data_IF_027694201544
#
_entry.id   IF_027694201544
#
_cell.length_a   1.000
_cell.length_b   1.000
_cell.length_c   1.000
_cell.angle_alpha   90.00
_cell.angle_beta   90.00
_cell.angle_gamma   90.00
#
_symmetry.space_group_name_H-M   'P 1'
#
loop_
_entity.id
_entity.type
_entity.pdbx_description
1 polymer ?
2 polymer ?
3 non-polymer ?
4 water ?
#
# COMPACT_ATOMS: atom_id res chain seq x y z
N UNK A 4 -7.18 -15.57 12.33
CA UNK A 4 -6.35 -14.87 11.30
C UNK A 4 -4.90 -15.30 11.39
N UNK A 5 -4.22 -15.31 10.25
CA UNK A 5 -2.85 -15.80 10.15
C UNK A 5 -1.92 -15.09 11.13
N UNK A 6 -1.01 -15.84 11.73
CA UNK A 6 0.16 -15.22 12.33
C UNK A 6 0.74 -14.25 11.30
N UNK A 7 0.55 -14.57 10.02
CA UNK A 7 1.11 -13.82 8.87
C UNK A 7 0.44 -12.48 8.52
N UNK A 8 -0.87 -12.39 8.73
CA UNK A 8 -1.60 -11.15 8.48
C UNK A 8 -1.34 -10.13 9.58
N UNK A 9 -0.73 -10.59 10.66
CA UNK A 9 -0.42 -9.74 11.80
C UNK A 9 0.75 -8.82 11.44
N UNK A 10 1.91 -9.41 11.17
CA UNK A 10 3.09 -8.64 10.76
C UNK A 10 2.79 -7.88 9.48
N UNK A 11 1.91 -8.44 8.67
CA UNK A 11 1.49 -7.80 7.43
C UNK A 11 0.59 -6.59 7.62
N UNK A 12 -0.50 -6.73 8.37
CA UNK A 12 -1.37 -5.58 8.62
C UNK A 12 -0.56 -4.51 9.38
N UNK A 13 0.42 -5.00 10.12
CA UNK A 13 1.32 -4.16 10.89
C UNK A 13 2.16 -3.23 10.04
N UNK A 14 3.01 -3.79 9.17
CA UNK A 14 3.88 -2.98 8.31
C UNK A 14 3.07 -1.91 7.59
N UNK A 15 1.92 -2.33 7.05
CA UNK A 15 1.01 -1.40 6.38
C UNK A 15 0.80 -0.14 7.23
N UNK A 16 0.50 -0.33 8.51
CA UNK A 16 0.36 0.78 9.45
C UNK A 16 1.64 1.61 9.43
N UNK A 17 2.77 0.93 9.56
CA UNK A 17 4.07 1.58 9.67
C UNK A 17 4.41 2.45 8.44
N UNK A 18 3.71 2.23 7.34
CA UNK A 18 3.91 3.04 6.18
C UNK A 18 3.45 4.46 6.48
N UNK A 19 2.40 4.57 7.27
CA UNK A 19 1.89 5.89 7.57
C UNK A 19 2.42 6.44 8.89
N UNK A 20 2.50 5.58 9.91
CA UNK A 20 2.85 6.04 11.26
C UNK A 20 4.34 6.34 11.37
N UNK A 21 4.77 7.41 10.70
CA UNK A 21 6.18 7.67 10.46
C UNK A 21 6.97 7.92 11.76
N UNK A 22 6.39 8.65 12.70
CA UNK A 22 7.01 8.71 14.03
C UNK A 22 6.78 7.43 14.86
N UNK A 23 5.72 6.68 14.57
CA UNK A 23 5.41 5.52 15.39
C UNK A 23 4.99 5.90 16.80
N UNK A 24 4.28 7.01 16.93
CA UNK A 24 3.68 7.35 18.21
C UNK A 24 2.41 6.50 18.39
N UNK A 25 1.96 5.88 17.32
CA UNK A 25 0.84 4.97 17.41
C UNK A 25 -0.41 5.45 16.70
N UNK A 26 -0.44 6.71 16.29
CA UNK A 26 -1.62 7.22 15.60
C UNK A 26 -1.25 7.97 14.30
N UNK A 27 -2.15 7.89 13.31
CA UNK A 27 -1.93 8.50 12.00
C UNK A 27 -2.61 9.89 11.83
N UNK A 28 -1.82 10.88 11.45
CA UNK A 28 -2.31 12.24 11.30
C UNK A 28 -2.43 12.64 9.83
N UNK A 29 -3.16 13.73 9.61
CA UNK A 29 -3.19 14.39 8.30
C UNK A 29 -1.80 14.64 7.74
N UNK A 30 -0.92 15.27 8.52
CA UNK A 30 0.48 15.42 8.12
C UNK A 30 1.07 14.11 7.58
N UNK A 31 1.01 13.02 8.36
CA UNK A 31 1.63 11.74 7.93
C UNK A 31 0.98 11.18 6.67
N UNK A 32 -0.31 10.97 6.74
CA UNK A 32 -1.04 10.65 5.55
C UNK A 32 -0.55 11.51 4.38
N UNK A 33 -0.46 12.82 4.61
CA UNK A 33 -0.10 13.79 3.56
C UNK A 33 1.25 13.52 2.98
N UNK A 34 2.20 13.28 3.85
CA UNK A 34 3.51 13.00 3.36
C UNK A 34 3.50 11.70 2.57
N UNK A 35 2.63 10.77 2.97
CA UNK A 35 2.59 9.50 2.26
C UNK A 35 2.04 9.69 0.87
N UNK A 36 0.99 10.50 0.77
CA UNK A 36 0.37 10.73 -0.53
C UNK A 36 1.32 11.48 -1.45
N UNK A 37 2.21 12.28 -0.89
CA UNK A 37 3.09 13.04 -1.77
C UNK A 37 4.14 12.10 -2.28
N UNK A 38 4.59 11.18 -1.43
CA UNK A 38 5.47 10.12 -1.91
C UNK A 38 4.83 9.39 -3.10
N UNK A 39 3.51 9.23 -3.09
CA UNK A 39 2.86 8.49 -4.17
C UNK A 39 2.56 9.33 -5.39
N UNK A 40 3.08 10.53 -5.44
CA UNK A 40 2.85 11.36 -6.61
C UNK A 40 1.52 12.10 -6.63
N UNK A 41 0.81 12.12 -5.49
CA UNK A 41 -0.42 12.91 -5.35
C UNK A 41 -0.18 14.14 -4.50
N UNK A 42 -1.09 15.10 -4.53
CA UNK A 42 -0.97 16.29 -3.68
C UNK A 42 -2.31 16.77 -3.12
N UNK A 43 -2.80 16.09 -2.08
CA UNK A 43 -4.15 16.30 -1.56
C UNK A 43 -4.30 17.57 -0.75
N UNK A 44 -5.38 18.32 -0.91
CA UNK A 44 -5.62 19.49 -0.06
C UNK A 44 -5.75 19.10 1.42
N UNK A 45 -5.57 20.08 2.30
CA UNK A 45 -5.78 19.92 3.72
C UNK A 45 -7.15 19.27 4.00
N UNK A 46 -8.18 19.70 3.25
CA UNK A 46 -9.57 19.27 3.49
C UNK A 46 -9.76 17.82 3.10
N UNK A 47 -9.03 17.41 2.08
CA UNK A 47 -9.10 16.05 1.60
C UNK A 47 -8.48 15.10 2.62
N UNK A 48 -7.35 15.49 3.20
CA UNK A 48 -6.71 14.66 4.21
C UNK A 48 -7.64 14.46 5.43
N UNK A 49 -8.12 15.56 5.98
CA UNK A 49 -9.06 15.48 7.07
C UNK A 49 -10.20 14.57 6.65
N UNK A 50 -10.88 14.96 5.58
CA UNK A 50 -11.95 14.17 4.97
C UNK A 50 -11.62 12.66 4.84
N UNK A 51 -10.45 12.31 4.31
CA UNK A 51 -10.05 10.89 4.25
C UNK A 51 -10.05 10.27 5.68
N UNK A 52 -9.51 10.98 6.65
CA UNK A 52 -9.41 10.48 8.03
C UNK A 52 -10.79 10.30 8.73
N UNK A 53 -11.73 11.14 8.33
CA UNK A 53 -13.00 11.30 8.99
C UNK A 53 -13.87 10.07 8.77
N UNK A 54 -13.76 9.51 7.59
CA UNK A 54 -14.55 8.37 7.27
C UNK A 54 -14.23 7.16 8.15
N UNK A 55 -13.02 7.07 8.66
CA UNK A 55 -12.63 5.89 9.47
C UNK A 55 -12.54 6.16 11.00
N UNK A 56 -12.47 7.45 11.35
CA UNK A 56 -12.28 7.92 12.73
C UNK A 56 -13.49 7.59 13.60
N UNK A 57 -13.52 6.35 14.09
CA UNK A 57 -14.63 5.87 14.90
C UNK A 57 -14.88 6.75 16.12
N UNK A 58 -13.79 7.22 16.75
CA UNK A 58 -13.89 7.90 18.05
C UNK A 58 -13.80 9.43 17.96
N UNK A 59 -13.77 9.97 16.74
CA UNK A 59 -13.92 11.41 16.49
C UNK A 59 -12.76 12.29 16.97
N UNK A 60 -11.61 11.66 17.23
CA UNK A 60 -10.42 12.37 17.73
C UNK A 60 -9.42 12.85 16.63
N UNK A 61 -9.93 13.01 15.42
CA UNK A 61 -9.21 13.64 14.32
C UNK A 61 -7.97 12.91 13.82
N UNK A 62 -7.58 11.87 14.53
CA UNK A 62 -6.45 10.98 14.14
C UNK A 62 -6.93 9.52 13.87
N UNK A 63 -5.99 8.63 13.53
CA UNK A 63 -6.31 7.24 13.21
C UNK A 63 -5.39 6.27 13.97
N UNK A 64 -5.98 5.46 14.85
CA UNK A 64 -5.24 4.41 15.57
C UNK A 64 -5.27 3.10 14.81
N UNK A 65 -4.48 2.14 15.30
CA UNK A 65 -4.31 0.84 14.63
C UNK A 65 -5.62 0.17 14.21
N UNK A 66 -6.58 0.01 15.15
CA UNK A 66 -7.84 -0.64 14.75
C UNK A 66 -8.68 0.18 13.74
N UNK A 67 -8.61 1.51 13.80
CA UNK A 67 -9.29 2.35 12.79
C UNK A 67 -8.65 2.16 11.42
N UNK A 68 -7.35 1.84 11.42
CA UNK A 68 -6.59 1.59 10.19
C UNK A 68 -7.00 0.22 9.64
N UNK A 69 -7.56 -0.59 10.51
CA UNK A 69 -8.15 -1.84 10.05
C UNK A 69 -9.52 -1.58 9.41
N UNK A 70 -10.30 -0.64 9.99
CA UNK A 70 -11.51 -0.07 9.32
C UNK A 70 -11.26 0.46 7.89
N UNK A 71 -10.12 1.14 7.69
CA UNK A 71 -9.57 1.56 6.38
C UNK A 71 -9.37 0.40 5.41
N UNK A 72 -8.52 -0.54 5.79
CA UNK A 72 -8.15 -1.56 4.87
C UNK A 72 -9.34 -2.46 4.47
N UNK A 73 -10.23 -2.73 5.41
CA UNK A 73 -11.33 -3.65 5.17
C UNK A 73 -12.46 -3.06 4.29
N UNK A 74 -12.61 -1.75 4.26
CA UNK A 74 -13.81 -1.15 3.68
C UNK A 74 -13.76 -1.07 2.15
N UNK A 75 -12.73 -0.40 1.62
CA UNK A 75 -12.54 -0.27 0.17
C UNK A 75 -11.90 -1.54 -0.42
N UNK A 79 -13.86 -1.87 -5.24
CA UNK A 79 -14.49 -2.82 -6.16
C UNK A 79 -14.17 -2.55 -7.64
N UNK A 80 -13.52 -1.41 -7.92
CA UNK A 80 -13.02 -1.10 -9.28
C UNK A 80 -11.54 -1.57 -9.44
N UNK A 81 -11.22 -2.67 -8.77
CA UNK A 81 -9.84 -3.12 -8.50
C UNK A 81 -8.87 -3.14 -9.70
N UNK A 82 -9.36 -3.64 -10.84
CA UNK A 82 -8.48 -3.98 -11.96
C UNK A 82 -7.77 -2.79 -12.55
N UNK A 83 -8.50 -1.69 -12.70
CA UNK A 83 -7.96 -0.49 -13.31
C UNK A 83 -6.82 0.08 -12.46
N UNK A 84 -7.00 0.01 -11.14
CA UNK A 84 -6.00 0.47 -10.16
C UNK A 84 -4.80 -0.48 -10.08
N UNK A 85 -5.06 -1.76 -10.32
CA UNK A 85 -4.01 -2.77 -10.25
C UNK A 85 -3.14 -2.79 -11.51
N UNK A 86 -3.78 -2.71 -12.68
CA UNK A 86 -3.06 -2.57 -13.95
C UNK A 86 -2.09 -1.37 -13.92
N UNK A 87 -2.49 -0.29 -13.25
CA UNK A 87 -1.56 0.81 -12.92
C UNK A 87 -0.44 0.37 -12.03
N UNK A 88 -0.77 -0.24 -10.89
CA UNK A 88 0.27 -0.71 -9.97
C UNK A 88 1.28 -1.54 -10.77
N UNK A 89 0.79 -2.51 -11.54
CA UNK A 89 1.70 -3.31 -12.33
C UNK A 89 2.62 -2.37 -13.13
N UNK A 90 2.02 -1.48 -13.91
CA UNK A 90 2.76 -0.56 -14.75
C UNK A 90 3.82 0.17 -13.92
N UNK A 91 3.42 0.64 -12.73
CA UNK A 91 4.33 1.36 -11.82
C UNK A 91 5.54 0.51 -11.41
N UNK A 92 5.31 -0.78 -11.17
CA UNK A 92 6.37 -1.73 -10.79
C UNK A 92 7.25 -2.10 -11.95
N UNK A 93 6.63 -2.33 -13.10
CA UNK A 93 7.37 -2.86 -14.20
C UNK A 93 8.12 -1.74 -14.85
N UNK A 94 9.11 -1.20 -14.14
CA UNK A 94 9.79 0.00 -14.58
C UNK A 94 10.05 -0.02 -16.10
N UNK A 95 10.63 -1.10 -16.61
CA UNK A 95 11.02 -1.09 -18.02
C UNK A 95 9.95 -1.75 -18.86
N UNK A 96 8.85 -2.09 -18.21
CA UNK A 96 7.68 -2.56 -18.90
C UNK A 96 7.95 -3.60 -19.95
N UNK A 97 8.74 -4.64 -19.59
CA UNK A 97 8.91 -5.82 -20.52
C UNK A 97 7.84 -6.87 -20.23
N UNK A 98 6.92 -6.55 -19.34
CA UNK A 98 5.86 -7.47 -18.99
C UNK A 98 6.12 -8.28 -17.75
N UNK A 99 7.35 -8.20 -17.22
CA UNK A 99 7.71 -8.94 -16.01
C UNK A 99 8.41 -8.02 -15.02
N UNK A 100 8.05 -8.20 -13.74
CA UNK A 100 8.65 -7.52 -12.63
C UNK A 100 9.81 -8.36 -12.09
N UNK A 101 11.01 -7.79 -12.05
CA UNK A 101 12.15 -8.53 -11.54
C UNK A 101 12.30 -8.28 -10.04
N UNK A 102 13.06 -9.14 -9.35
CA UNK A 102 13.56 -8.81 -7.99
C UNK A 102 14.10 -7.38 -7.92
N UNK A 103 14.99 -7.01 -8.85
CA UNK A 103 15.52 -5.64 -8.89
C UNK A 103 14.38 -4.61 -8.81
N UNK A 104 13.39 -4.77 -9.69
CA UNK A 104 12.30 -3.80 -9.79
C UNK A 104 11.47 -3.79 -8.55
N UNK A 105 11.31 -4.96 -7.94
CA UNK A 105 10.67 -5.08 -6.63
C UNK A 105 11.42 -4.33 -5.51
N UNK A 106 12.74 -4.56 -5.41
CA UNK A 106 13.54 -3.81 -4.45
C UNK A 106 13.12 -2.36 -4.53
N UNK A 107 13.20 -1.80 -5.73
CA UNK A 107 13.05 -0.36 -5.90
C UNK A 107 11.75 0.10 -5.29
N UNK A 108 10.68 -0.68 -5.55
CA UNK A 108 9.35 -0.31 -5.09
C UNK A 108 9.24 -0.32 -3.58
N UNK A 109 9.72 -1.38 -2.95
CA UNK A 109 9.67 -1.48 -1.50
C UNK A 109 10.33 -0.27 -0.90
N UNK A 110 11.51 0.06 -1.43
CA UNK A 110 12.28 1.23 -1.02
C UNK A 110 11.50 2.56 -1.14
N UNK A 111 10.93 2.83 -2.31
CA UNK A 111 10.08 4.02 -2.49
C UNK A 111 9.05 4.12 -1.38
N UNK A 112 8.70 2.98 -0.79
CA UNK A 112 7.75 2.94 0.33
C UNK A 112 8.46 3.08 1.69
N UNK A 113 9.78 2.93 1.70
CA UNK A 113 10.55 3.08 2.92
C UNK A 113 11.11 1.80 3.50
N UNK A 114 10.61 0.64 3.04
CA UNK A 114 11.08 -0.66 3.57
C UNK A 114 12.40 -1.13 2.91
N UNK A 115 13.52 -0.93 3.62
CA UNK A 115 14.86 -1.31 3.15
C UNK A 115 15.14 -2.77 3.50
N UNK A 116 14.89 -3.65 2.53
CA UNK A 116 14.69 -5.11 2.75
C UNK A 116 15.97 -5.95 2.60
N UNK A 117 16.02 -7.07 3.33
CA UNK A 117 17.00 -8.10 3.04
C UNK A 117 16.75 -8.57 1.62
N UNK A 118 17.81 -8.84 0.87
CA UNK A 118 17.60 -9.32 -0.50
C UNK A 118 16.83 -10.62 -0.49
N UNK A 119 17.05 -11.40 0.56
CA UNK A 119 16.47 -12.72 0.69
C UNK A 119 14.96 -12.59 0.82
N UNK A 120 14.52 -11.55 1.53
CA UNK A 120 13.09 -11.24 1.65
C UNK A 120 12.51 -10.88 0.29
N UNK A 121 13.27 -10.10 -0.47
CA UNK A 121 12.81 -9.73 -1.80
C UNK A 121 12.70 -10.96 -2.72
N UNK A 122 13.66 -11.86 -2.61
CA UNK A 122 13.59 -13.06 -3.42
C UNK A 122 12.43 -13.94 -2.97
N UNK A 123 12.31 -14.16 -1.67
CA UNK A 123 11.15 -14.88 -1.16
C UNK A 123 9.86 -14.20 -1.65
N UNK A 124 9.81 -12.86 -1.66
CA UNK A 124 8.60 -12.15 -2.16
C UNK A 124 8.30 -12.60 -3.56
N UNK A 125 9.34 -12.62 -4.39
CA UNK A 125 9.23 -13.08 -5.76
C UNK A 125 8.89 -14.56 -5.78
N UNK A 126 9.65 -15.33 -5.00
CA UNK A 126 9.45 -16.77 -4.94
C UNK A 126 8.01 -17.07 -4.53
N UNK A 127 7.39 -16.18 -3.76
CA UNK A 127 6.04 -16.48 -3.25
C UNK A 127 4.97 -16.14 -4.25
N UNK A 128 5.18 -15.10 -5.05
CA UNK A 128 4.20 -14.74 -6.07
C UNK A 128 4.45 -15.44 -7.41
N UNK A 129 5.59 -16.10 -7.56
CA UNK A 129 5.96 -16.68 -8.85
C UNK A 129 5.24 -17.99 -9.07
N UNK A 130 4.18 -17.97 -9.87
CA UNK A 130 3.43 -19.18 -10.14
C UNK A 130 4.10 -20.14 -11.13
N UNK A 131 4.51 -19.63 -12.29
CA UNK A 131 5.11 -20.46 -13.34
C UNK A 131 6.59 -20.73 -13.12
N UNK A 132 7.17 -20.11 -12.08
CA UNK A 132 8.52 -20.47 -11.64
C UNK A 132 9.65 -19.93 -12.47
N UNK A 133 9.41 -18.84 -13.21
CA UNK A 133 10.49 -18.30 -14.07
C UNK A 133 11.36 -17.23 -13.39
N UNK A 134 11.07 -16.92 -12.13
CA UNK A 134 11.96 -16.06 -11.35
C UNK A 134 11.38 -14.68 -11.29
N UNK A 135 10.36 -14.45 -12.09
CA UNK A 135 9.84 -13.11 -12.21
C UNK A 135 8.34 -13.15 -11.92
N UNK A 136 7.72 -11.99 -11.72
CA UNK A 136 6.25 -11.92 -11.60
C UNK A 136 5.63 -11.21 -12.81
N UNK A 137 4.79 -11.92 -13.53
CA UNK A 137 4.15 -11.32 -14.67
C UNK A 137 2.79 -10.78 -14.24
N UNK A 138 2.05 -10.26 -15.21
CA UNK A 138 0.82 -9.56 -14.88
C UNK A 138 -0.13 -10.41 -14.04
N UNK A 139 -0.51 -11.58 -14.55
CA UNK A 139 -1.47 -12.45 -13.85
C UNK A 139 -0.95 -12.78 -12.46
N UNK A 140 0.34 -13.10 -12.37
CA UNK A 140 0.87 -13.53 -11.10
C UNK A 140 0.73 -12.33 -10.17
N UNK A 141 0.99 -11.15 -10.73
CA UNK A 141 0.87 -9.92 -9.96
C UNK A 141 -0.56 -9.76 -9.46
N UNK A 142 -1.53 -10.02 -10.36
CA UNK A 142 -2.96 -9.89 -10.08
C UNK A 142 -3.34 -10.73 -8.85
N UNK A 143 -2.76 -11.93 -8.76
CA UNK A 143 -3.03 -12.80 -7.62
C UNK A 143 -2.21 -12.44 -6.38
N UNK A 144 -0.95 -12.11 -6.57
CA UNK A 144 -0.13 -11.58 -5.47
C UNK A 144 -0.87 -10.43 -4.78
N UNK A 145 -1.61 -9.64 -5.56
CA UNK A 145 -2.19 -8.38 -5.07
C UNK A 145 -3.60 -8.54 -4.54
N UNK A 146 -4.38 -9.40 -5.17
CA UNK A 146 -5.78 -9.59 -4.78
C UNK A 146 -5.92 -10.48 -3.54
N UNK B 1 5.89 -9.70 3.35
CA UNK B 1 6.15 -8.24 3.60
C UNK B 1 5.27 -7.38 2.69
N UNK B 2 4.22 -8.00 2.19
CA UNK B 2 3.32 -7.36 1.26
C UNK B 2 2.58 -6.21 1.90
N UNK B 3 2.82 -6.00 3.19
CA UNK B 3 2.08 -5.01 3.95
C UNK B 3 1.95 -3.66 3.24
N UNK B 4 3.10 -3.06 2.90
CA UNK B 4 3.14 -1.67 2.43
C UNK B 4 2.46 -1.42 1.05
N UNK B 5 2.66 -2.34 0.10
CA UNK B 5 1.98 -2.27 -1.19
C UNK B 5 0.48 -2.18 -0.98
N UNK B 6 -0.06 -3.12 -0.20
CA UNK B 6 -1.50 -3.12 0.08
C UNK B 6 -1.97 -1.73 0.50
N UNK B 7 -1.21 -1.11 1.42
CA UNK B 7 -1.51 0.22 1.93
C UNK B 7 -1.51 1.33 0.85
N UNK B 8 -0.47 1.36 0.04
CA UNK B 8 -0.39 2.37 -1.04
C UNK B 8 -1.60 2.27 -1.94
N UNK B 9 -1.94 1.02 -2.26
CA UNK B 9 -3.12 0.67 -3.01
C UNK B 9 -4.39 1.18 -2.38
N UNK B 10 -4.63 0.71 -1.17
CA UNK B 10 -5.80 1.13 -0.45
C UNK B 10 -5.86 2.65 -0.50
N UNK B 11 -4.82 3.31 0.01
CA UNK B 11 -4.94 4.73 0.32
C UNK B 11 -5.17 5.53 -0.95
N UNK B 12 -4.49 5.10 -2.01
CA UNK B 12 -4.71 5.60 -3.33
C UNK B 12 -6.20 5.54 -3.65
N UNK B 13 -6.77 4.33 -3.58
CA UNK B 13 -8.22 4.19 -3.75
C UNK B 13 -8.91 5.18 -2.81
N UNK B 14 -8.54 5.12 -1.53
CA UNK B 14 -9.09 6.02 -0.53
C UNK B 14 -9.14 7.48 -0.93
N UNK B 15 -8.03 7.98 -1.45
CA UNK B 15 -7.91 9.38 -1.80
C UNK B 15 -8.91 9.80 -2.89
N UNK B 16 -8.94 9.05 -4.00
CA UNK B 16 -10.00 9.21 -5.03
C UNK B 16 -11.36 8.86 -4.42
N UNK B 17 -11.43 7.67 -3.81
CA UNK B 17 -12.64 7.17 -3.16
C UNK B 17 -13.17 8.06 -2.03
N UNK B 18 -12.31 8.92 -1.47
CA UNK B 18 -12.77 9.92 -0.49
C UNK B 18 -13.11 11.20 -1.22
N UNK B 19 -12.32 11.49 -2.25
CA UNK B 19 -12.46 12.70 -3.03
C UNK B 19 -13.64 12.62 -4.02
N UNK B 20 -14.34 11.49 -4.04
CA UNK B 20 -15.68 11.44 -4.64
C UNK B 20 -16.67 11.93 -3.60
N UNK B 21 -16.11 12.56 -2.56
CA UNK B 21 -16.88 13.24 -1.52
C UNK B 21 -16.73 14.77 -1.65
N UNK B 22 -15.98 15.19 -2.69
CA UNK B 22 -15.96 16.59 -3.18
C UNK B 22 -16.08 16.69 -4.72
X LIG C 1 2.06 9.00 14.00
X LIG D 1 -9.08 7.93 16.08
X LIG E 1 10.41 -5.59 -16.03
X LIG F 1 6.61 -15.99 -13.11
#
# INVERSE_FOLDING_TARGET
ADQLTEEQIAEFKEAFSLFDKDGDGTITTKELGTVMRSLGQNPTEAELQDMINEVDADGNGTIDFPEFLTMMARKMKDTDSEEEIREAFRVFDKDGNGYISAAELRHVMTNLGEKLTDEEVDEMIREADIDGDGQVNYEEFVQMMTAK
HMGKIYAAMMIMEYYRQSKAKK
CA CA
CA CA
CA CA
CA CA
#
